data_IF_206393171950
#
_entry.id   IF_206393171950
#
_cell.length_a   1.000
_cell.length_b   1.000
_cell.length_c   1.000
_cell.angle_alpha   90.00
_cell.angle_beta   90.00
_cell.angle_gamma   90.00
#
_symmetry.space_group_name_H-M   'P 1'
#
loop_
_entity.id
_entity.type
_entity.pdbx_description
1 polymer ?
#
# COMPACT_ATOMS: atom_id res chain seq x y z
N UNK A 1 -40.93 -52.05 4.15
CA UNK A 1 -40.46 -51.00 3.32
C UNK A 1 -40.05 -49.41 3.83
N UNK A 2 -41.23 -48.94 3.45
CA UNK A 2 -41.61 -47.35 4.09
C UNK A 2 -40.65 -46.92 5.37
N UNK A 3 -40.77 -47.58 6.49
CA UNK A 3 -39.48 -46.99 7.23
C UNK A 3 -38.37 -47.45 7.03
N UNK A 4 -37.81 -48.32 6.35
CA UNK A 4 -36.77 -48.75 5.76
C UNK A 4 -36.12 -46.92 5.35
N UNK A 5 -36.74 -46.90 4.65
CA UNK A 5 -36.29 -46.15 3.80
C UNK A 5 -36.13 -44.51 4.13
N UNK A 6 -36.75 -43.98 5.47
CA UNK A 6 -36.83 -43.01 6.04
C UNK A 6 -35.25 -43.46 7.36
N UNK A 7 -35.10 -44.27 7.58
CA UNK A 7 -34.02 -44.37 8.38
C UNK A 7 -32.78 -44.06 7.21
N UNK A 8 -32.72 -44.60 6.05
CA UNK A 8 -31.68 -44.60 5.08
C UNK A 8 -31.75 -43.22 4.91
N UNK A 9 -32.60 -42.30 4.66
CA UNK A 9 -32.36 -40.60 4.41
C UNK A 9 -31.90 -40.19 5.34
N UNK A 10 -32.47 -40.22 6.83
CA UNK A 10 -31.61 -39.81 8.05
C UNK A 10 -30.48 -40.23 8.30
N UNK A 11 -30.15 -41.32 7.46
CA UNK A 11 -28.72 -41.91 8.22
C UNK A 11 -27.61 -41.13 7.22
N UNK A 12 -28.18 -40.95 6.09
CA UNK A 12 -27.27 -39.79 4.87
C UNK A 12 -27.46 -38.52 5.13
N UNK A 13 -28.69 -38.09 5.37
CA UNK A 13 -28.56 -36.63 6.13
C UNK A 13 -27.94 -36.28 7.27
N UNK A 14 -27.10 -37.13 8.39
CA UNK A 14 -26.44 -36.94 9.35
C UNK A 14 -24.89 -36.78 8.86
N UNK A 15 -24.90 -37.59 7.75
CA UNK A 15 -23.90 -38.20 7.21
C UNK A 15 -23.13 -36.63 6.81
N UNK A 16 -23.77 -36.20 5.70
CA UNK A 16 -24.05 -34.59 5.35
C UNK A 16 -23.76 -33.69 6.21
N UNK A 17 -24.09 -33.32 6.83
CA UNK A 17 -24.04 -32.46 7.87
C UNK A 17 -22.16 -32.68 9.26
N UNK A 18 -22.03 -33.49 8.94
CA UNK A 18 -20.62 -33.68 9.73
C UNK A 18 -19.15 -33.27 9.15
N UNK A 19 -19.43 -32.98 7.53
CA UNK A 19 -18.41 -32.96 6.34
C UNK A 19 -18.04 -31.43 6.46
N UNK A 20 -18.82 -30.66 7.26
CA UNK A 20 -18.76 -29.03 6.85
C UNK A 20 -18.33 -28.41 8.61
N UNK A 21 -17.72 -29.56 9.34
CA UNK A 21 -17.37 -28.52 10.57
C UNK A 21 -15.83 -28.31 10.25
N UNK A 22 -14.84 -29.21 9.46
CA UNK A 22 -13.55 -28.72 8.86
C UNK A 22 -13.19 -27.14 8.64
N UNK A 23 -14.23 -26.87 7.42
CA UNK A 23 -14.28 -25.48 7.27
C UNK A 23 -14.27 -24.07 8.23
N UNK A 24 -14.75 -24.29 9.30
CA UNK A 24 -15.19 -23.21 10.09
C UNK A 24 -13.80 -22.89 11.14
N UNK A 25 -12.92 -23.79 10.35
CA UNK A 25 -11.56 -23.42 11.67
C UNK A 25 -10.31 -23.26 10.79
N UNK A 26 -10.49 -22.71 9.98
CA UNK A 26 -9.06 -21.42 9.58
C UNK A 26 -9.31 -20.37 10.56
N UNK A 27 -9.04 -21.08 11.77
CA UNK A 27 -7.79 -20.10 13.02
C UNK A 27 -6.26 -19.88 12.02
N UNK A 28 -6.64 -19.69 11.40
CA UNK A 28 -5.09 -18.41 10.93
C UNK A 28 -4.99 -18.10 12.14
N UNK A 29 -4.36 -18.88 13.18
CA UNK A 29 -3.48 -18.47 14.35
C UNK A 29 -2.30 -18.31 13.27
N UNK A 30 -2.44 -16.75 12.39
CA UNK A 30 -1.20 -15.99 12.17
C UNK A 30 0.23 -15.46 13.53
N UNK A 31 0.39 -16.74 13.91
CA UNK A 31 1.74 -16.17 14.58
C UNK A 31 2.35 -15.47 13.88
N UNK A 32 2.34 -14.35 14.74
CA UNK A 32 3.57 -13.55 14.22
C UNK A 32 4.26 -14.18 13.88
N UNK A 33 5.17 -13.92 12.46
CA UNK A 33 6.21 -14.49 11.88
C UNK A 33 7.71 -13.88 12.92
N UNK A 34 7.82 -14.78 13.76
CA UNK A 34 8.92 -14.58 14.96
C UNK A 34 9.64 -14.47 13.86
N UNK A 35 10.61 -13.37 13.75
CA UNK A 35 11.53 -12.73 12.87
C UNK A 35 12.51 -13.76 13.52
N UNK A 36 12.97 -14.57 13.21
CA UNK A 36 13.95 -15.39 13.78
C UNK A 36 15.10 -15.62 12.77
N UNK A 37 15.41 -14.86 11.94
CA UNK A 37 16.25 -15.08 11.00
C UNK A 37 17.55 -13.92 11.89
N UNK A 38 18.94 -14.88 11.62
CA UNK A 38 19.86 -13.84 12.41
C UNK A 38 20.46 -12.53 11.55
N UNK A 39 21.32 -11.87 12.34
CA UNK A 39 22.12 -10.94 11.28
C UNK A 39 23.03 -11.05 10.29
N UNK A 40 23.38 -12.21 10.25
CA UNK A 40 24.11 -13.07 9.08
C UNK A 40 23.20 -13.08 7.80
N UNK A 41 22.23 -14.12 8.12
CA UNK A 41 21.13 -13.81 7.38
C UNK A 41 20.90 -12.61 6.61
N UNK A 42 20.24 -11.87 6.96
CA UNK A 42 20.22 -10.20 6.49
C UNK A 42 21.35 -9.65 5.92
N UNK A 43 22.13 -9.96 6.64
CA UNK A 43 23.69 -9.48 5.81
C UNK A 43 23.73 -9.88 4.53
N UNK A 44 23.74 -11.51 4.29
CA UNK A 44 23.68 -12.18 2.76
C UNK A 44 22.61 -11.86 2.08
N UNK A 45 21.30 -11.65 2.65
CA UNK A 45 20.41 -11.25 2.07
C UNK A 45 20.21 -9.45 1.17
N UNK A 46 20.85 -8.58 2.14
CA UNK A 46 21.68 -7.52 1.47
C UNK A 46 22.66 -7.46 0.33
N UNK A 47 23.89 -8.52 0.57
CA UNK A 47 23.90 -8.51 -0.33
C UNK A 47 24.15 -9.31 -1.78
N UNK A 48 23.49 -10.49 -1.69
CA UNK A 48 22.66 -10.65 -2.64
C UNK A 48 21.56 -9.95 -3.00
N UNK A 49 20.77 -9.19 -2.93
CA UNK A 49 19.86 -8.40 -3.35
C UNK A 49 20.56 -6.98 -3.97
N UNK A 50 22.09 -7.08 -4.35
CA UNK A 50 23.18 -6.35 -4.78
C UNK A 50 23.51 -6.80 -6.17
N UNK A 51 23.50 -8.09 -6.12
CA UNK A 51 24.03 -8.99 -7.75
C UNK A 51 22.78 -8.55 -8.53
N UNK A 52 23.46 -9.04 -9.76
CA UNK A 52 22.91 -9.58 -10.98
C UNK A 52 22.03 -10.38 -10.69
N UNK A 53 20.46 -10.44 -10.42
CA UNK A 53 19.15 -11.32 -9.98
C UNK A 53 18.04 -11.18 -10.70
N UNK A 54 17.21 -12.06 -10.79
CA UNK A 54 15.39 -11.44 -11.28
C UNK A 54 14.83 -10.86 -9.97
N UNK A 55 14.51 -9.66 -10.57
CA UNK A 55 13.76 -8.79 -9.26
C UNK A 55 12.26 -9.15 -9.05
N UNK A 56 12.37 -8.89 -8.10
CA UNK A 56 10.67 -9.09 -7.13
C UNK A 56 10.39 -8.12 -6.87
N UNK A 57 9.33 -7.93 -7.52
CA UNK A 57 8.55 -6.48 -7.87
C UNK A 57 6.80 -6.86 -7.10
N UNK A 58 6.69 -5.94 -5.63
CA UNK A 58 5.22 -6.16 -5.42
C UNK A 58 4.59 -4.86 -5.26
N UNK A 59 3.17 -4.59 -4.90
CA UNK A 59 2.29 -3.86 -4.52
C UNK A 59 2.15 -3.89 -2.93
N UNK A 60 1.79 -2.27 -2.48
CA UNK A 60 1.62 -2.80 -0.91
C UNK A 60 0.70 -1.17 -0.57
N UNK A 61 -0.71 -1.64 -0.21
CA UNK A 61 -1.34 -0.76 0.56
C UNK A 61 -1.55 -0.72 1.87
N UNK A 62 -2.51 0.07 2.35
CA UNK A 62 -3.11 0.36 3.89
C UNK A 62 -1.76 0.49 4.62
N UNK A 63 -0.69 1.11 4.44
CA UNK A 63 0.54 1.30 5.27
C UNK A 63 0.68 2.12 6.57
N UNK A 64 0.04 1.97 7.51
CA UNK A 64 -0.15 2.83 8.78
C UNK A 64 1.49 2.28 9.49
N UNK A 65 2.14 1.60 9.55
CA UNK A 65 3.48 1.02 10.48
C UNK A 65 2.93 0.86 11.43
N UNK A 66 1.77 0.47 12.29
CA UNK A 66 1.10 -0.04 13.08
C UNK A 66 0.06 -0.55 12.88
N UNK A 67 -0.13 -1.79 13.84
CA UNK A 67 -1.02 -2.57 13.57
C UNK A 67 -0.62 -3.82 13.34
N UNK A 68 -1.52 -4.71 12.58
CA UNK A 68 -0.74 -6.16 11.74
C UNK A 68 0.15 -6.04 11.26
N UNK A 69 1.68 -7.02 11.60
CA UNK A 69 2.80 -6.94 10.89
C UNK A 69 2.52 -7.40 9.25
N UNK A 70 1.90 -7.73 9.34
CA UNK A 70 1.70 -8.55 7.70
C UNK A 70 0.90 -7.77 6.56
N UNK A 71 -0.58 -6.92 7.14
CA UNK A 71 -1.18 -6.13 6.51
C UNK A 71 -1.03 -4.68 6.86
N UNK A 72 -0.28 -4.23 7.12
CA UNK A 72 -0.17 -2.52 7.59
C UNK A 72 1.87 -2.39 7.90
N UNK A 73 2.41 -3.23 8.24
CA UNK A 73 3.64 -2.54 8.16
C UNK A 73 4.43 -3.23 7.32
N UNK A 74 5.53 -2.22 6.94
CA UNK A 74 6.18 -3.26 5.68
C UNK A 74 7.16 -3.86 6.00
N UNK A 75 7.41 -4.13 7.66
CA UNK A 75 8.71 -5.35 8.09
C UNK A 75 7.94 -6.77 7.91
N UNK A 76 6.83 -6.63 7.69
CA UNK A 76 5.87 -7.85 8.09
C UNK A 76 5.94 -8.60 6.41
N UNK A 77 6.52 -7.46 5.05
CA UNK A 77 6.89 -8.08 3.69
C UNK A 77 7.45 -9.18 3.77
N UNK A 78 7.84 -10.22 2.83
CA UNK A 78 8.45 -11.33 2.28
C UNK A 78 10.06 -10.41 2.36
N UNK A 79 11.12 -11.22 2.94
CA UNK A 79 12.35 -10.92 2.42
C UNK A 79 12.67 -10.74 1.08
N UNK A 80 12.31 -11.91 0.11
CA UNK A 80 12.68 -12.08 -1.38
C UNK A 80 12.06 -10.61 -2.00
N UNK A 81 11.79 -9.55 -1.23
CA UNK A 81 11.22 -8.92 -2.29
C UNK A 81 11.70 -7.62 -2.02
N UNK A 82 12.48 -7.47 -3.56
CA UNK A 82 13.37 -6.15 -3.95
C UNK A 82 13.32 -4.48 -3.99
N UNK A 83 11.84 -4.80 -4.33
CA UNK A 83 11.04 -3.62 -4.63
C UNK A 83 9.63 -4.08 -4.69
N UNK A 84 8.99 -2.74 -3.68
CA UNK A 84 7.75 -2.47 -3.04
C UNK A 84 7.45 -1.59 -3.74
N UNK A 85 6.59 -1.32 -4.06
CA UNK A 85 5.97 0.01 -4.39
C UNK A 85 4.35 0.41 -3.45
N UNK A 86 4.66 1.29 -2.39
CA UNK A 86 3.59 2.00 -1.43
C UNK A 86 2.11 2.63 -2.62
N UNK A 87 1.00 2.10 -2.57
CA UNK A 87 -0.07 2.57 -3.02
C UNK A 87 -0.79 4.13 -2.02
N UNK A 88 -0.10 4.59 -2.57
CA UNK A 88 -0.61 6.04 -1.52
C UNK A 88 0.02 6.89 -0.53
N UNK A 89 -0.47 7.68 -0.18
CA UNK A 89 -0.05 8.63 0.78
C UNK A 89 1.53 8.68 1.53
N UNK A 90 2.71 8.89 0.61
CA UNK A 90 4.10 9.13 1.05
C UNK A 90 4.67 10.58 2.00
N UNK A 91 3.80 11.32 2.13
CA UNK A 91 3.82 12.95 2.23
C UNK A 91 4.18 13.25 3.37
N UNK A 92 2.93 12.60 4.20
CA UNK A 92 3.49 12.94 5.78
C UNK A 92 3.72 12.02 6.09
N UNK A 93 4.51 10.94 6.63
CA UNK A 93 4.87 10.17 7.67
C UNK A 93 4.54 9.95 8.62
N UNK A 94 3.75 9.45 9.64
CA UNK A 94 4.15 9.62 11.17
C UNK A 94 5.62 8.87 11.58
N UNK A 95 5.71 8.96 12.58
CA UNK A 95 7.45 8.60 13.21
C UNK A 95 7.18 7.14 13.38
N UNK A 96 6.18 6.36 13.22
CA UNK A 96 5.61 4.69 13.12
C UNK A 96 6.27 4.33 11.84
N UNK A 97 5.37 5.18 10.92
CA UNK A 97 5.41 4.92 9.47
C UNK A 97 7.41 4.80 8.94
N UNK A 98 8.24 6.24 9.94
CA UNK A 98 9.38 6.35 9.46
C UNK A 98 9.86 5.28 9.96
N UNK A 99 10.09 4.68 11.45
CA UNK A 99 10.59 3.56 12.14
C UNK A 99 10.52 2.32 11.14
N UNK A 100 9.44 1.48 10.96
CA UNK A 100 9.13 0.74 10.05
C UNK A 100 9.54 0.78 8.38
N UNK A 101 9.79 1.69 7.55
CA UNK A 101 10.49 2.09 6.31
C UNK A 101 12.27 2.00 6.91
N UNK A 102 12.33 2.44 7.79
CA UNK A 102 13.50 2.51 8.12
C UNK A 102 14.44 1.15 8.31
N UNK A 103 13.49 0.22 9.08
CA UNK A 103 13.67 -1.09 9.52
C UNK A 103 13.78 -1.75 8.52
N UNK A 104 13.02 -1.92 7.46
CA UNK A 104 12.97 -2.22 6.62
C UNK A 104 13.84 -2.27 5.37
N UNK A 105 14.16 -0.97 5.13
CA UNK A 105 15.17 -1.01 4.11
C UNK A 105 16.77 -1.14 5.01
N UNK A 106 17.16 -0.94 6.23
CA UNK A 106 17.99 -1.09 6.89
C UNK A 106 18.55 -2.77 7.39
N UNK A 107 17.30 -3.65 7.47
CA UNK A 107 17.52 -4.68 7.66
C UNK A 107 17.45 -5.69 6.74
N UNK A 108 16.60 -5.61 5.83
CA UNK A 108 15.78 -6.48 4.68
C UNK A 108 16.78 -6.13 3.54
N UNK A 109 17.40 -5.05 3.31
CA UNK A 109 17.70 -3.93 1.78
C UNK A 109 15.72 -3.98 1.18
N UNK A 110 15.37 -4.03 1.25
CA UNK A 110 14.27 -3.87 0.34
C UNK A 110 14.30 -2.38 -0.10
N UNK A 111 14.06 -2.10 -1.61
CA UNK A 111 13.38 -0.55 -1.98
C UNK A 111 12.17 -0.25 -1.52
N UNK A 112 12.13 0.84 -1.19
CA UNK A 112 10.39 1.07 -1.09
C UNK A 112 10.50 2.47 -2.11
N UNK A 113 9.53 1.79 -2.87
CA UNK A 113 9.07 2.87 -4.40
C UNK A 113 7.85 3.60 -3.76
N UNK A 114 7.32 4.25 -4.31
CA UNK A 114 6.45 5.41 -4.15
C UNK A 114 5.48 5.67 -4.90
N UNK A 115 3.71 5.55 -5.19
CA UNK A 115 3.25 5.23 -6.50
C UNK A 115 2.10 7.06 -5.74
N UNK A 116 2.76 8.11 -6.88
CA UNK A 116 1.36 8.91 -6.92
C UNK A 116 0.50 9.00 -7.83
N UNK A 117 -0.82 9.30 -7.93
CA UNK A 117 -2.03 9.48 -8.93
C UNK A 117 -1.51 10.99 -8.98
N UNK A 118 -0.92 10.80 -10.66
CA UNK A 118 -0.68 12.54 -11.26
C UNK A 118 -1.55 13.65 -10.83
N UNK A 119 -2.72 13.29 -10.47
CA UNK A 119 -3.55 14.40 -10.34
C UNK A 119 -3.83 14.67 -9.06
N UNK A 120 -3.02 14.34 -7.98
CA UNK A 120 -2.78 14.23 -6.99
C UNK A 120 -1.15 14.79 -6.04
N UNK A 121 -0.28 15.18 -7.42
CA UNK A 121 1.21 15.66 -7.43
C UNK A 121 0.68 17.23 -7.10
N UNK A 122 1.42 17.61 -5.80
CA UNK A 122 1.64 18.54 -5.06
C UNK A 122 0.19 19.07 -4.33
N UNK A 123 -0.64 18.03 -4.62
CA UNK A 123 -2.18 18.63 -3.50
C UNK A 123 -2.11 18.91 -2.14
N UNK A 124 -0.90 17.68 -1.40
CA UNK A 124 -0.88 17.32 -0.12
C UNK A 124 0.21 18.90 0.41
N UNK A 125 0.96 19.63 -0.13
CA UNK A 125 1.52 20.48 -0.49
C UNK A 125 0.87 22.24 -0.72
N UNK A 126 -0.26 22.06 -1.05
CA UNK A 126 -1.21 23.06 -1.44
C UNK A 126 -1.72 23.85 -0.58
N UNK A 127 -1.60 24.99 0.17
CA UNK A 127 -2.19 25.92 0.80
C UNK A 127 -3.83 25.70 0.86
N UNK A 128 -4.23 25.63 2.07
CA UNK A 128 -6.08 25.45 1.91
C UNK A 128 -6.65 26.81 1.32
N UNK A 129 -5.84 28.12 1.73
CA UNK A 129 -7.05 29.16 0.57
C UNK A 129 -6.04 29.23 -0.95
N UNK A 130 -5.41 28.43 -1.21
CA UNK A 130 -5.23 27.83 -2.93
C UNK A 130 -6.55 26.92 -3.21
N UNK A 131 -6.06 25.64 -2.57
CA UNK A 131 -7.38 24.24 -2.46
C UNK A 131 -8.61 24.58 -2.62
N UNK A 132 -9.24 25.73 -1.36
CA UNK A 132 -10.31 25.60 -1.36
C UNK A 132 -11.14 27.23 -1.07
N UNK A 133 -10.52 28.33 -1.23
CA UNK A 133 -10.53 29.32 -1.71
C UNK A 133 -9.86 29.77 -2.52
N UNK A 134 -9.30 29.47 -3.70
CA UNK A 134 -8.68 29.81 -4.49
C UNK A 134 -7.93 31.12 -4.89
N UNK A 135 -7.37 31.19 -3.68
CA UNK A 135 -6.66 32.51 -2.98
C UNK A 135 -5.29 32.40 -3.73
N UNK A 136 -4.65 33.23 -4.05
CA UNK A 136 -3.00 33.20 -4.66
C UNK A 136 -1.99 34.31 -4.29
N UNK A 137 -1.53 34.57 -3.65
CA UNK A 137 -0.57 35.77 -3.10
C UNK A 137 -1.47 36.81 -2.64
N UNK A 138 -3.21 36.43 -2.35
CA UNK A 138 -4.02 37.80 -1.93
C UNK A 138 -5.23 37.87 -3.69
N UNK A 139 -4.34 37.09 -4.53
CA UNK A 139 -5.01 36.90 -5.81
C UNK A 139 -6.37 36.15 -5.93
N UNK A 140 -7.68 36.84 -5.84
CA UNK A 140 -8.77 35.51 -6.32
C UNK A 140 -8.73 35.24 -7.48
N UNK A 141 -8.57 33.67 -7.59
CA UNK A 141 -9.30 33.29 -8.78
C UNK A 141 -10.59 32.59 -9.17
N UNK A 142 -10.84 32.74 -10.37
CA UNK A 142 -12.55 32.49 -10.44
C UNK A 142 -12.27 30.48 -10.45
N UNK A 143 -11.48 29.41 -10.70
CA UNK A 143 -11.95 28.05 -10.38
C UNK A 143 -10.43 27.69 -9.73
N UNK A 144 -10.82 26.17 -9.44
CA UNK A 144 -9.85 25.68 -8.59
C UNK A 144 -8.56 25.52 -9.54
N UNK A 145 -8.51 24.97 -10.81
CA UNK A 145 -7.74 24.86 -11.89
C UNK A 145 -6.87 26.34 -12.04
N UNK A 146 -7.45 27.45 -12.40
CA UNK A 146 -6.71 28.75 -12.47
C UNK A 146 -6.05 29.47 -11.03
N UNK A 147 -6.63 29.01 -9.96
CA UNK A 147 -5.40 29.14 -8.71
C UNK A 147 -4.41 28.12 -8.64
N UNK A 148 -4.53 26.90 -8.91
CA UNK A 148 -3.37 25.55 -8.77
C UNK A 148 -2.75 25.95 -9.95
N UNK A 149 -3.12 26.51 -11.14
CA UNK A 149 -1.70 26.90 -12.43
C UNK A 149 -1.25 28.28 -11.74
N UNK A 150 -2.11 29.11 -11.52
CA UNK A 150 -1.10 30.39 -10.61
C UNK A 150 0.25 29.76 -9.83
N UNK A 151 -0.65 29.01 -8.84
CA UNK A 151 0.53 28.77 -7.84
C UNK A 151 1.41 27.49 -7.91
N UNK A 152 1.15 26.67 -8.95
CA UNK A 152 2.32 25.63 -9.10
C UNK A 152 3.03 26.49 -10.43
N UNK A 153 2.84 27.36 -10.93
CA UNK A 153 3.40 28.03 -12.44
C UNK A 153 2.60 27.01 -13.57
N UNK A 154 1.77 26.28 -13.63
CA UNK A 154 1.28 25.44 -14.63
C UNK A 154 0.63 26.80 -15.50
N UNK A 155 0.00 26.64 -16.47
CA UNK A 155 -0.92 26.86 -17.54
C UNK A 155 -2.31 26.02 -17.70
N UNK A 156 -2.92 26.39 -17.44
CA UNK A 156 -4.16 25.60 -17.90
C UNK A 156 -4.43 26.39 -19.45
N UNK A 157 -4.46 25.37 -20.13
CA UNK A 157 -4.64 25.49 -21.49
C UNK A 157 -6.18 24.91 -21.89
N UNK A 158 -7.26 25.73 -22.60
CA UNK A 158 -7.88 25.93 -22.21
C UNK A 158 -9.45 24.47 -22.78
N UNK A 159 -8.85 23.36 -22.38
CA UNK A 159 -8.87 22.42 -22.38
C UNK A 159 -8.51 21.22 -21.30
N UNK A 160 -9.27 20.79 -20.34
CA UNK A 160 -8.78 20.83 -18.62
C UNK A 160 -8.49 19.26 -18.62
N UNK A 161 -8.09 19.00 -19.63
CA UNK A 161 -7.00 17.51 -19.92
C UNK A 161 -5.39 17.95 -20.26
N UNK A 162 -5.29 19.17 -19.90
CA UNK A 162 -3.85 19.29 -20.79
C UNK A 162 -3.38 20.58 -19.59
N UNK A 163 -2.06 20.11 -18.32
CA UNK A 163 -1.85 20.98 -17.56
C UNK A 163 -0.22 20.68 -18.44
N UNK A 164 0.01 22.31 -19.28
CA UNK A 164 1.45 22.59 -19.64
C UNK A 164 2.43 23.03 -18.39
N UNK A 165 3.00 21.77 -17.39
CA UNK A 165 3.71 21.61 -16.55
C UNK A 165 4.88 22.84 -16.85
N UNK A 166 5.23 24.00 -16.32
CA UNK A 166 6.06 24.95 -16.78
C UNK A 166 8.01 24.49 -16.76
N UNK A 167 7.78 23.40 -16.25
CA UNK A 167 9.27 22.63 -15.76
C UNK A 167 9.25 21.81 -17.05
N UNK A 168 8.35 21.87 -18.00
CA UNK A 168 8.37 21.20 -20.02
C UNK A 168 9.11 21.81 -21.17
N UNK A 169 9.36 23.23 -20.45
CA UNK A 169 10.03 23.91 -21.63
C UNK A 169 11.64 24.17 -21.14
N UNK A 170 12.09 23.06 -21.22
CA UNK A 170 13.54 22.65 -20.40
C UNK A 170 14.30 22.12 -21.44
#
# INVERSE_FOLDING_TARGET
MRRLIYFIFASVAVLVFVQCSDWTEMENKFTEPVNINSEDYYRALREYKKTDHPICFGWYSDWSGTGDDMNNQLRGIPDSMDLVSLWGGAFNLTEAQKSDLKEVREKKGTRILYCQHIMDIGRSMTPASVENDHIVDGVQYNSYEEAMAAYWGWYATGNHSTYNNHYGDG
#
